data_IF_533981825423
#
_entry.id   IF_533981825423
#
_cell.length_a   1.000
_cell.length_b   1.000
_cell.length_c   1.000
_cell.angle_alpha   90.00
_cell.angle_beta   90.00
_cell.angle_gamma   90.00
#
_symmetry.space_group_name_H-M   'P 1'
#
loop_
_entity.id
_entity.type
_entity.pdbx_description
1 polymer ?
#
# COMPACT_ATOMS: atom_id res chain seq x y z
N UNK A 1 7.66 -6.26 0.74
CA UNK A 1 8.63 -6.09 1.82
C UNK A 1 8.62 -6.07 3.32
N UNK A 2 8.00 -4.75 3.28
CA UNK A 2 7.46 -4.65 4.85
C UNK A 2 6.64 -5.45 5.69
N UNK A 3 5.33 -5.68 4.97
CA UNK A 3 4.34 -7.04 5.27
C UNK A 3 5.15 -7.99 6.28
N UNK A 4 5.78 -8.50 4.60
CA UNK A 4 6.45 -9.54 5.54
C UNK A 4 7.57 -9.69 6.33
N UNK A 5 8.18 -8.96 6.71
CA UNK A 5 9.37 -8.69 7.68
C UNK A 5 8.65 -8.25 8.72
N UNK A 6 7.47 -7.70 8.34
CA UNK A 6 6.33 -7.11 9.66
C UNK A 6 7.46 -5.85 10.31
N UNK A 7 8.65 -4.91 9.49
CA UNK A 7 8.94 -3.96 9.60
C UNK A 7 8.48 -2.82 8.89
N UNK A 8 7.74 -1.72 9.78
CA UNK A 8 6.72 -1.12 8.81
C UNK A 8 7.64 0.20 8.79
N UNK A 9 8.99 0.49 9.19
CA UNK A 9 9.63 1.37 8.53
C UNK A 9 10.03 1.51 7.22
N UNK A 10 10.06 0.31 6.20
CA UNK A 10 10.19 0.13 5.54
C UNK A 10 9.00 0.54 4.19
N UNK A 11 7.42 0.78 5.75
CA UNK A 11 6.51 1.49 4.33
C UNK A 11 6.34 2.86 4.65
N UNK A 12 6.48 3.46 5.55
CA UNK A 12 6.34 4.63 5.82
C UNK A 12 6.26 5.56 5.00
N UNK A 13 7.28 5.88 4.63
CA UNK A 13 7.52 6.79 3.06
C UNK A 13 6.90 6.55 2.19
N UNK A 14 5.79 5.45 1.90
CA UNK A 14 5.36 5.42 0.73
C UNK A 14 3.40 5.18 0.81
N UNK A 15 3.07 5.47 1.95
CA UNK A 15 1.79 5.26 2.69
C UNK A 15 1.64 6.39 3.50
N UNK A 16 0.08 6.41 3.43
CA UNK A 16 -0.29 7.51 4.31
C UNK A 16 -0.43 6.98 5.83
N UNK A 17 -0.27 8.11 6.54
CA UNK A 17 -0.46 7.85 8.16
C UNK A 17 -1.70 6.84 8.51
N UNK A 18 -2.68 7.17 7.99
CA UNK A 18 -3.89 5.67 8.50
C UNK A 18 -4.05 4.20 7.21
N UNK A 19 -3.31 4.51 6.35
CA UNK A 19 -2.69 3.53 5.97
C UNK A 19 -1.58 2.56 6.65
N UNK A 20 -0.53 3.17 7.46
CA UNK A 20 0.32 2.88 7.76
C UNK A 20 0.10 1.83 10.07
N UNK A 21 -1.10 2.68 10.24
CA UNK A 21 -1.66 2.51 11.29
C UNK A 21 -2.78 0.80 10.97
N UNK A 22 -2.93 0.84 9.85
CA UNK A 22 -4.08 -0.14 9.19
C UNK A 22 -2.99 -1.40 8.75
N UNK A 23 -2.05 -1.12 8.12
CA UNK A 23 -0.40 -2.01 7.87
C UNK A 23 -0.06 -2.78 9.36
N UNK A 24 -0.05 -1.77 10.32
CA UNK A 24 0.78 -2.16 11.80
C UNK A 24 0.00 -3.24 12.46
N UNK A 25 -1.68 -2.94 12.28
CA UNK A 25 -2.47 -3.37 12.82
C UNK A 25 -3.09 -5.22 12.30
N UNK A 26 -2.34 -5.02 11.16
CA UNK A 26 -2.11 -6.29 9.64
C UNK A 26 -0.92 -7.45 10.90
N UNK A 27 0.02 -6.68 10.61
CA UNK A 27 0.89 -7.42 11.51
C UNK A 27 1.07 -8.06 12.55
N UNK A 28 0.16 -7.38 13.46
CA UNK A 28 -0.15 -6.75 15.19
C UNK A 28 -1.12 -8.34 15.06
N UNK A 29 -2.18 -8.45 14.49
CA UNK A 29 -2.86 -10.01 14.31
C UNK A 29 -2.43 -10.95 13.98
N UNK A 30 -1.36 -11.32 13.16
CA UNK A 30 -1.01 -11.88 12.73
C UNK A 30 -1.05 -13.90 13.40
N UNK A 31 -1.11 -13.47 15.05
CA UNK A 31 -1.69 -14.71 15.67
C UNK A 31 -0.57 -15.89 15.77
N UNK A 32 -0.91 -17.26 15.24
CA UNK A 32 -0.11 -18.22 15.02
C UNK A 32 1.44 -17.69 13.88
N UNK A 33 1.06 -16.81 13.05
CA UNK A 33 1.97 -16.56 11.78
C UNK A 33 3.03 -16.37 11.91
N UNK A 34 4.62 -16.91 11.95
CA UNK A 34 5.30 -16.22 13.01
C UNK A 34 6.63 -15.66 11.56
N UNK A 35 6.31 -16.37 10.41
CA UNK A 35 6.77 -16.14 9.21
C UNK A 35 5.89 -15.49 8.33
N UNK A 36 6.03 -14.77 7.02
CA UNK A 36 5.43 -14.86 5.88
C UNK A 36 6.54 -14.23 5.06
N UNK A 37 6.71 -15.32 4.03
CA UNK A 37 7.31 -15.07 2.97
C UNK A 37 6.42 -14.74 1.48
N UNK A 38 6.72 -13.42 1.04
CA UNK A 38 6.03 -12.80 0.20
C UNK A 38 7.20 -12.27 -0.98
N UNK A 39 7.12 -12.36 -2.44
CA UNK A 39 7.95 -12.13 -3.68
C UNK A 39 7.16 -11.80 -4.78
N UNK A 40 6.92 -10.44 -5.44
CA UNK A 40 6.20 -10.32 -6.42
C UNK A 40 7.67 -10.82 -7.96
N UNK A 41 6.75 -12.16 -8.46
CA UNK A 41 7.44 -12.67 -9.37
C UNK A 41 8.01 -11.99 -10.80
N UNK A 42 7.00 -11.27 -10.56
CA UNK A 42 7.15 -10.17 -12.48
C UNK A 42 6.45 -9.10 -11.59
N UNK A 43 7.50 -8.07 -11.91
CA UNK A 43 6.83 -6.81 -11.70
C UNK A 43 6.53 -6.41 -13.10
N UNK A 44 4.68 -5.29 -12.24
CA UNK A 44 4.16 -5.22 -13.60
C UNK A 44 4.92 -3.80 -14.25
N UNK A 45 4.90 -3.65 -15.58
CA UNK A 45 5.10 -2.73 -16.15
C UNK A 45 4.11 -1.68 -16.58
N UNK A 46 4.46 -0.44 -16.38
CA UNK A 46 3.64 1.02 -16.29
C UNK A 46 2.30 0.55 -17.09
N UNK A 47 2.49 0.32 -18.80
CA UNK A 47 1.25 0.06 -19.46
C UNK A 47 0.27 -1.21 -18.99
N UNK A 48 0.58 -2.12 -18.07
CA UNK A 48 -0.13 -3.02 -17.46
C UNK A 48 -1.08 -2.47 -16.17
N UNK A 49 -0.51 -1.05 -15.49
CA UNK A 49 -1.28 -0.30 -14.66
C UNK A 49 -2.58 0.53 -15.00
N UNK A 50 -3.74 0.30 -14.67
CA UNK A 50 -4.94 0.97 -15.17
C UNK A 50 -5.40 1.96 -14.45
N UNK A 51 -5.16 3.54 -15.21
CA UNK A 51 -6.34 4.26 -14.46
C UNK A 51 -7.58 3.71 -14.22
N UNK A 52 -8.39 3.45 -12.63
CA UNK A 52 -9.79 3.40 -12.93
C UNK A 52 -10.33 4.43 -12.80
N UNK A 53 -10.14 5.12 -11.85
CA UNK A 53 -10.55 6.73 -11.30
C UNK A 53 -9.38 7.93 -10.79
N UNK A 54 -9.85 8.71 -11.13
CA UNK A 54 -9.04 10.26 -10.49
C UNK A 54 -9.81 11.04 -10.21
N UNK A 55 -9.99 11.48 -8.73
CA UNK A 55 -10.71 12.60 -8.18
C UNK A 55 -9.84 13.20 -7.38
N UNK A 56 -10.18 14.92 -7.26
CA UNK A 56 -9.84 16.08 -6.32
C UNK A 56 -10.52 15.69 -5.14
N UNK A 57 -10.25 15.37 -4.25
CA UNK A 57 -10.74 15.60 -2.65
C UNK A 57 -10.69 16.72 -2.08
N UNK A 58 -11.37 17.17 -1.59
CA UNK A 58 -11.07 18.61 -0.62
C UNK A 58 -11.29 17.78 1.17
N UNK A 59 -9.98 18.11 1.80
CA UNK A 59 -10.11 18.26 3.43
C UNK A 59 -11.25 19.25 4.29
N UNK A 60 -11.86 18.27 4.71
CA UNK A 60 -12.96 19.00 5.21
C UNK A 60 -12.28 20.02 6.48
N UNK A 61 -11.58 19.36 7.25
CA UNK A 61 -10.74 19.46 8.52
C UNK A 61 -9.85 20.46 8.12
N UNK A 62 -9.45 20.94 7.01
CA UNK A 62 -8.81 22.22 7.10
C UNK A 62 -8.82 23.53 6.00
N UNK A 63 -10.70 23.44 6.21
CA UNK A 63 -11.03 24.96 5.62
C UNK A 63 -10.64 25.21 4.43
N UNK A 64 -10.58 23.92 3.76
CA UNK A 64 -10.66 24.09 1.74
C UNK A 64 -8.97 24.69 1.74
N UNK A 65 -8.28 24.97 2.02
CA UNK A 65 -6.78 25.02 1.85
C UNK A 65 -5.80 23.73 1.74
N UNK A 66 -6.36 22.53 1.63
CA UNK A 66 -5.71 21.38 1.44
C UNK A 66 -6.59 20.43 0.51
N UNK A 67 -6.26 20.45 -0.25
CA UNK A 67 -6.60 19.29 -1.89
C UNK A 67 -5.66 18.28 -1.72
N UNK A 68 -6.40 16.98 -2.30
CA UNK A 68 -5.87 15.41 -2.54
C UNK A 68 -5.81 15.19 -3.80
N UNK A 69 -5.10 14.71 -4.52
CA UNK A 69 -5.33 13.98 -6.13
C UNK A 69 -5.42 13.02 -5.60
N UNK A 70 -6.83 11.89 -5.75
CA UNK A 70 -6.84 10.09 -5.43
C UNK A 70 -6.91 9.40 -6.83
N UNK A 71 -5.92 8.73 -7.03
CA UNK A 71 -5.94 7.82 -8.10
C UNK A 71 -6.00 6.36 -7.33
N UNK A 72 -7.66 5.95 -7.93
CA UNK A 72 -7.51 4.21 -8.76
C UNK A 72 -6.48 3.91 -9.37
N UNK A 73 -5.71 2.55 -9.22
CA UNK A 73 -5.49 2.21 -10.02
C UNK A 73 -5.41 0.44 -10.18
N UNK A 74 -5.84 0.28 -11.30
CA UNK A 74 -5.55 -1.78 -11.01
C UNK A 74 -4.34 -1.88 -11.40
N UNK A 75 -3.50 -2.57 -10.50
CA UNK A 75 -2.40 -3.52 -10.51
C UNK A 75 -2.43 -4.75 -10.74
N UNK A 76 -2.00 -5.50 -12.35
CA UNK A 76 -2.22 -6.25 -11.85
C UNK A 76 -0.38 -7.11 -11.43
N UNK A 77 -0.40 -8.27 -11.27
CA UNK A 77 0.98 -8.58 -10.64
C UNK A 77 0.98 -10.08 -10.61
N UNK A 78 1.93 -10.76 -10.80
CA UNK A 78 2.34 -12.35 -10.16
C UNK A 78 3.04 -12.51 -8.89
N UNK A 79 2.45 -12.72 -7.77
CA UNK A 79 2.38 -13.17 -6.59
C UNK A 79 3.17 -14.86 -6.01
N UNK A 80 4.25 -14.70 -5.50
CA UNK A 80 4.03 -16.10 -4.59
C UNK A 80 4.13 -15.94 -2.89
N UNK A 81 3.21 -16.22 -1.89
CA UNK A 81 2.80 -16.09 -1.02
C UNK A 81 2.96 -17.95 0.27
N UNK A 82 3.72 -17.27 0.87
CA UNK A 82 3.78 -18.77 2.09
C UNK A 82 3.81 -18.00 3.44
N UNK A 83 3.02 -18.33 4.18
CA UNK A 83 2.77 -18.21 6.00
C UNK A 83 2.99 -19.71 6.49
N UNK A 84 3.85 -19.14 7.81
CA UNK A 84 4.80 -19.99 8.53
C UNK A 84 4.15 -20.02 10.06
N UNK A 85 4.24 -21.37 10.72
CA UNK A 85 3.99 -21.13 12.59
C UNK A 85 5.20 -20.81 12.52
N UNK A 86 5.90 -20.88 14.04
CA UNK A 86 6.83 -20.19 15.07
C UNK A 86 7.48 -21.77 14.68
N UNK A 87 6.84 -23.34 14.72
CA UNK A 87 7.65 -24.25 14.29
C UNK A 87 8.43 -24.39 13.38
N UNK A 88 8.02 -23.42 12.07
CA UNK A 88 8.53 -23.59 10.65
C UNK A 88 7.19 -24.37 9.50
N UNK A 89 6.05 -24.58 10.41
CA UNK A 89 5.21 -25.75 9.21
C UNK A 89 4.85 -24.23 8.41
N UNK A 90 4.00 -24.99 7.40
CA UNK A 90 3.41 -23.98 6.10
C UNK A 90 1.76 -24.08 6.79
N UNK A 91 1.34 -22.96 6.71
CA UNK A 91 0.04 -22.78 7.58
C UNK A 91 -0.91 -22.32 6.42
N UNK A 92 -0.28 -21.57 5.74
CA UNK A 92 -1.12 -20.71 4.84
C UNK A 92 -0.37 -20.31 2.98
N UNK A 93 -1.13 -20.68 1.97
CA UNK A 93 -0.13 -20.06 0.98
C UNK A 93 0.69 -21.60 0.17
N UNK A 94 1.30 -21.51 -1.16
CA UNK A 94 2.60 -22.23 -1.46
C UNK A 94 3.66 -21.44 -1.77
N UNK A 95 4.82 -22.11 -1.12
CA UNK A 95 6.20 -20.90 -1.59
C UNK A 95 6.61 -21.27 -3.15
N UNK A 96 6.02 -22.10 -3.74
CA UNK A 96 6.14 -22.61 -5.18
C UNK A 96 5.39 -22.25 -6.08
N UNK A 97 3.81 -22.21 -5.94
CA UNK A 97 2.85 -21.60 -6.76
C UNK A 97 2.57 -19.82 -6.81
N UNK A 98 3.03 -19.81 -8.24
CA UNK A 98 2.04 -18.55 -8.45
C UNK A 98 1.02 -17.92 -8.42
N UNK A 99 0.36 -17.09 -8.57
CA UNK A 99 -0.76 -16.51 -8.41
C UNK A 99 -0.75 -15.58 -9.11
N UNK A 100 -1.46 -15.08 -10.63
CA UNK A 100 -2.09 -14.04 -10.74
C UNK A 100 -3.23 -13.32 -9.71
N UNK A 101 -2.66 -12.15 -9.39
CA UNK A 101 -3.45 -11.37 -8.53
C UNK A 101 -3.55 -10.08 -9.20
N UNK A 102 -4.97 -9.31 -8.66
CA UNK A 102 -5.43 -8.45 -9.46
C UNK A 102 -5.66 -7.05 -8.25
N UNK A 103 -4.58 -6.20 -7.88
CA UNK A 103 -5.03 -5.19 -6.64
C UNK A 103 -5.80 -4.25 -7.19
N UNK A 104 -6.40 -3.30 -6.66
CA UNK A 104 -6.85 -2.36 -6.31
C UNK A 104 -6.58 -1.01 -5.59
N UNK A 105 -5.65 -0.60 -6.11
CA UNK A 105 -4.67 0.66 -5.27
C UNK A 105 -4.82 2.05 -5.24
N UNK A 106 -5.20 2.30 -4.15
CA UNK A 106 -5.74 4.07 -3.64
C UNK A 106 -4.36 4.78 -4.13
N UNK A 107 -4.25 5.76 -4.33
CA UNK A 107 -2.72 6.84 -4.04
C UNK A 107 -3.45 7.76 -3.87
N UNK A 108 -2.67 8.54 -2.63
CA UNK A 108 -3.05 10.27 -2.72
C UNK A 108 -1.90 11.33 -3.33
N UNK A 109 -1.73 12.38 -3.14
CA UNK A 109 -1.19 13.42 -3.32
C UNK A 109 -1.96 14.71 -3.30
N UNK A 110 -0.69 15.06 -2.29
CA UNK A 110 -1.31 16.95 -1.49
C UNK A 110 -1.01 17.39 -2.76
N UNK A 111 -2.69 18.64 -3.12
CA UNK A 111 -2.85 19.60 -3.97
C UNK A 111 -3.07 20.66 -2.63
N UNK A 112 -1.46 21.62 -2.36
CA UNK A 112 -1.51 22.79 -1.90
C UNK A 112 -2.25 23.84 -2.64
N UNK A 113 -3.20 24.95 -2.51
CA UNK A 113 -2.97 26.32 -3.40
C UNK A 113 -2.16 27.15 -2.43
N UNK A 114 -1.14 27.44 -1.54
CA UNK A 114 -0.84 28.20 -1.18
C UNK A 114 0.53 28.26 -1.20
N UNK A 115 1.19 29.34 -1.72
CA UNK A 115 2.43 29.82 -1.88
C UNK A 115 3.39 29.36 -0.54
N UNK A 116 2.78 29.43 1.07
CA UNK A 116 3.52 29.60 1.81
C UNK A 116 3.20 28.35 2.67
N UNK A 117 2.43 27.73 2.10
CA UNK A 117 2.40 25.99 3.02
C UNK A 117 3.34 24.63 2.96
N UNK A 118 4.19 24.67 3.85
CA UNK A 118 5.22 22.88 3.81
C UNK A 118 4.26 21.86 3.54
N UNK A 119 4.87 21.58 2.10
CA UNK A 119 4.32 20.49 2.05
C UNK A 119 4.63 19.11 2.73
N UNK A 120 3.06 18.73 3.30
CA UNK A 120 2.79 17.47 4.40
C UNK A 120 3.83 16.61 3.22
N UNK A 121 4.75 15.69 4.49
CA UNK A 121 5.61 14.56 4.11
C UNK A 121 6.54 15.14 3.45
N UNK A 122 7.37 13.92 3.13
CA UNK A 122 9.16 15.00 2.85
C UNK A 122 8.97 15.57 1.67
N UNK A 123 10.00 16.28 1.30
CA UNK A 123 10.61 17.63 0.31
C UNK A 123 10.11 16.85 -0.74
N UNK A 124 8.86 16.89 -1.62
CA UNK A 124 9.08 16.37 -3.38
C UNK A 124 7.51 15.92 -3.48
N UNK A 125 6.34 15.79 -2.45
CA UNK A 125 5.05 15.16 -3.41
C UNK A 125 5.34 14.26 -3.84
N UNK A 126 5.96 13.07 -3.53
CA UNK A 126 5.45 11.77 -3.92
C UNK A 126 3.80 11.07 -3.29
N UNK A 127 3.53 10.55 -4.54
CA UNK A 127 1.94 9.94 -4.31
C UNK A 127 2.57 8.60 -3.06
N UNK A 128 1.27 8.67 -1.90
CA UNK A 128 1.27 7.45 -1.39
C UNK A 128 0.49 6.87 -1.50
N UNK A 129 0.15 5.55 -1.29
CA UNK A 129 -0.90 4.72 -0.64
C UNK A 129 -1.52 4.51 0.27
N UNK A 130 -2.77 5.22 -0.20
CA UNK A 130 -3.86 5.58 1.05
C UNK A 130 -4.62 4.67 1.06
N UNK A 131 -5.31 3.02 0.03
CA UNK A 131 -6.22 2.04 0.27
C UNK A 131 -5.60 0.98 -0.50
N UNK A 132 -6.19 0.08 -0.33
CA UNK A 132 -6.00 -1.42 -1.27
C UNK A 132 -7.44 -1.65 -0.83
N UNK A 133 -8.30 -1.65 -2.13
CA UNK A 133 -9.45 -2.19 -2.27
C UNK A 133 -9.75 -3.47 -1.98
N UNK A 134 -10.36 -4.50 -1.76
CA UNK A 134 -10.83 -5.55 -1.43
C UNK A 134 -12.29 -5.75 -2.48
N UNK A 135 -11.88 -6.76 -3.83
CA UNK A 135 -12.61 -6.95 -4.48
C UNK A 135 -13.53 -8.44 -4.10
#
# INVERSE_FOLDING_TARGET
MALASGDMRYAEPYVTESMLLRLTGEVSRRGRAARVEWRIVSEPQPQDIQLVSGAVVQNPLKQGRLHFVQWTARVPSRQVVAVYDARGNLIAGDPNKELDVVDYWVFERPIIKALMVPRPGPQGADWRLLDRLQT
#
